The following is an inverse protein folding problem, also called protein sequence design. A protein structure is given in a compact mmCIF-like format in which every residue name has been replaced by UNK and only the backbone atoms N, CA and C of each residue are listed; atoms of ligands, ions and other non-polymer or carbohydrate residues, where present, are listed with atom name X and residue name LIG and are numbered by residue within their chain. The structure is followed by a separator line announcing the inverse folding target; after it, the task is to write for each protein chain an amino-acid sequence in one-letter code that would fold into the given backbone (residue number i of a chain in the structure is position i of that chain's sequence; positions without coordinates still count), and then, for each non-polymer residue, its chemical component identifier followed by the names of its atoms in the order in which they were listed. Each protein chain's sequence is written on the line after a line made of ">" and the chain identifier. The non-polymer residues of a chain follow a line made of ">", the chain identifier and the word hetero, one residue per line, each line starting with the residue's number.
data_IF_634655133296
#
_entry.id   IF_634655133296
#
_cell.length_a   1.000
_cell.length_b   1.000
_cell.length_c   1.000
_cell.angle_alpha   90.00
_cell.angle_beta   90.00
_cell.angle_gamma   90.00
#
_symmetry.space_group_name_H-M   'P 1'
#
loop_
_entity.id
_entity.type
_entity.pdbx_description
1 polymer ?
#
# COMPACT_ATOMS: atom_id res chain seq x y z
N UNK A 1 8.58 -1.57 20.63
CA UNK A 1 8.23 -0.32 19.77
C UNK A 1 7.49 -1.42 18.92
N UNK A 2 6.32 -1.08 18.16
CA UNK A 2 5.57 -2.25 17.20
C UNK A 2 5.42 -1.17 16.21
N UNK A 3 5.25 -1.88 15.08
CA UNK A 3 4.92 -0.84 13.81
C UNK A 3 3.60 -1.63 13.42
N UNK A 4 2.79 -0.59 12.87
CA UNK A 4 1.66 -0.89 12.01
C UNK A 4 1.26 -0.45 10.35
N UNK A 5 1.00 -1.29 9.82
CA UNK A 5 0.67 -0.74 8.37
C UNK A 5 -0.80 -0.60 7.90
N UNK A 6 -0.97 0.76 7.81
CA UNK A 6 -2.19 1.60 7.45
C UNK A 6 -2.28 1.85 6.45
N UNK A 7 -4.25 2.06 5.35
CA UNK A 7 -4.10 2.12 4.37
C UNK A 7 -4.86 3.49 4.15
N UNK A 8 -4.55 4.84 3.93
CA UNK A 8 -5.28 5.49 3.86
C UNK A 8 -6.53 5.59 2.31
N UNK A 9 -7.24 5.92 1.94
CA UNK A 9 -8.30 5.99 1.15
C UNK A 9 -8.71 7.50 0.94
N UNK A 10 -8.39 8.14 -0.26
CA UNK A 10 -8.44 9.42 -0.16
C UNK A 10 -9.53 9.70 -1.52
N UNK A 11 -10.06 10.83 -1.55
CA UNK A 11 -10.22 11.05 -2.95
C UNK A 11 -11.08 12.80 -3.13
N UNK A 12 -10.38 13.03 -3.99
CA UNK A 12 -10.10 14.91 -4.14
C UNK A 12 -11.27 15.45 -4.94
N UNK A 13 -12.51 14.94 -4.93
CA UNK A 13 -13.45 15.17 -5.90
C UNK A 13 -13.97 15.35 -7.34
N UNK A 14 -12.91 14.70 -8.11
CA UNK A 14 -12.94 14.20 -8.81
C UNK A 14 -13.09 13.13 -9.18
N UNK A 15 -13.41 11.58 -10.14
CA UNK A 15 -13.80 10.29 -10.07
C UNK A 15 -12.65 9.46 -9.15
N UNK A 16 -11.24 9.93 -9.14
CA UNK A 16 -9.95 9.01 -9.02
C UNK A 16 -9.70 8.68 -6.68
N UNK A 17 -9.85 7.56 -6.54
CA UNK A 17 -9.65 7.20 -5.46
C UNK A 17 -8.36 6.54 -5.09
N UNK A 18 -7.53 7.49 -4.62
CA UNK A 18 -6.23 6.97 -4.24
C UNK A 18 -5.88 6.57 -2.74
N UNK A 19 -5.00 5.32 -2.90
CA UNK A 19 -4.63 4.78 -1.86
C UNK A 19 -2.98 4.66 -1.73
N UNK A 20 -3.12 5.06 0.11
CA UNK A 20 -1.80 5.35 0.48
C UNK A 20 -1.23 4.60 1.40
N UNK A 21 -0.10 3.78 1.75
CA UNK A 21 0.19 2.91 2.51
C UNK A 21 1.14 3.78 3.48
N UNK A 22 0.75 3.78 4.69
CA UNK A 22 1.58 4.26 5.98
C UNK A 22 2.13 3.14 6.67
N UNK A 23 3.30 3.49 7.25
CA UNK A 23 3.59 2.62 8.45
C UNK A 23 3.54 3.78 9.39
N UNK A 24 3.07 3.29 10.87
CA UNK A 24 3.20 3.61 12.19
C UNK A 24 3.92 2.87 12.82
N UNK A 25 4.76 4.09 13.83
CA UNK A 25 5.20 2.83 14.88
C UNK A 25 4.33 4.05 16.22
N UNK A 26 4.29 2.84 17.21
CA UNK A 26 3.77 2.95 18.56
C UNK A 26 4.78 3.00 19.67
N UNK A 27 5.01 3.86 19.92
CA UNK A 27 6.11 4.32 21.52
C UNK A 27 4.97 4.29 22.58
N UNK A 28 4.76 3.32 23.56
CA UNK A 28 4.01 3.47 24.64
C UNK A 28 2.25 4.02 24.07
N UNK A 29 1.73 5.50 24.13
CA UNK A 29 0.67 5.94 23.73
C UNK A 29 0.79 6.92 22.26
N UNK A 30 1.99 7.07 22.25
CA UNK A 30 2.12 7.96 20.60
C UNK A 30 2.11 7.02 19.89
N UNK A 31 1.41 7.57 18.82
CA UNK A 31 1.84 7.00 17.56
C UNK A 31 2.01 8.28 16.58
N UNK A 32 3.37 7.45 15.78
CA UNK A 32 4.14 8.60 14.62
C UNK A 32 4.00 7.93 13.58
N UNK A 33 3.47 8.76 12.60
CA UNK A 33 3.90 8.31 11.06
C UNK A 33 5.22 8.34 10.60
N UNK A 34 6.00 6.76 9.92
CA UNK A 34 7.02 7.35 9.64
C UNK A 34 7.27 7.61 7.95
N UNK A 35 6.56 7.06 7.48
CA UNK A 35 6.60 6.68 5.85
C UNK A 35 5.28 6.61 5.17
N UNK A 36 4.87 6.67 4.40
CA UNK A 36 3.77 7.01 3.38
C UNK A 36 4.09 6.78 2.05
N UNK A 37 4.00 6.30 0.88
CA UNK A 37 4.04 5.49 -0.26
C UNK A 37 2.34 5.44 -0.76
N UNK A 38 2.59 6.19 -1.91
CA UNK A 38 1.02 6.09 -3.16
C UNK A 38 1.39 4.58 -3.29
N UNK A 39 0.39 3.77 -3.37
CA UNK A 39 0.25 2.39 -3.84
C UNK A 39 -0.71 2.43 -5.33
N UNK A 40 -1.36 3.47 -5.76
CA UNK A 40 -2.37 3.27 -6.83
C UNK A 40 -3.13 4.28 -6.54
N UNK A 41 -4.27 3.96 -7.49
CA UNK A 41 -5.73 4.84 -7.97
C UNK A 41 -6.75 3.78 -7.94
N UNK A 42 -7.98 3.51 -7.48
CA UNK A 42 -8.78 2.58 -7.58
C UNK A 42 -8.79 1.08 -7.24
N UNK A 43 -7.75 0.73 -6.71
CA UNK A 43 -6.79 -0.25 -6.49
C UNK A 43 -7.79 -1.33 -5.44
N UNK A 44 -8.29 -2.65 -5.64
CA UNK A 44 -9.02 -3.09 -4.93
C UNK A 44 -8.07 -3.81 -3.37
N UNK A 45 -7.67 -3.66 -2.29
CA UNK A 45 -7.40 -4.03 -1.49
C UNK A 45 -7.71 -5.30 -0.78
N UNK A 46 -7.24 -6.38 -0.88
CA UNK A 46 -7.70 -8.19 -0.09
C UNK A 46 -7.24 -8.36 1.79
N UNK A 47 -6.00 -7.75 1.24
CA UNK A 47 -5.35 -8.24 2.55
C UNK A 47 -3.77 -7.18 2.90
N UNK A 48 -3.62 -7.11 3.96
CA UNK A 48 -2.43 -6.27 4.41
C UNK A 48 -1.57 -6.70 5.80
N UNK A 49 -0.66 -7.08 5.61
CA UNK A 49 0.10 -7.93 6.88
C UNK A 49 1.67 -7.36 6.85
N UNK A 50 1.98 -7.37 7.74
CA UNK A 50 3.79 -7.56 8.11
C UNK A 50 4.04 -8.46 8.94
N UNK A 51 5.25 -8.95 7.75
CA UNK A 51 5.84 -10.12 7.84
C UNK A 51 7.75 -9.71 7.41
N UNK A 52 8.27 -10.65 8.72
CA UNK A 52 9.40 -10.61 8.14
C UNK A 52 10.05 -9.13 8.27
N UNK A 53 9.98 -7.42 8.46
CA UNK A 53 10.03 -6.31 8.10
C UNK A 53 9.74 -5.84 6.47
N UNK A 54 8.87 -6.60 6.11
CA UNK A 54 8.34 -6.78 5.37
C UNK A 54 6.21 -5.88 5.01
N UNK A 55 5.94 -5.27 4.05
CA UNK A 55 4.82 -5.08 4.09
C UNK A 55 3.60 -5.68 3.20
N UNK A 56 3.49 -6.53 3.50
CA UNK A 56 2.97 -7.62 1.87
C UNK A 56 1.34 -6.88 1.82
N UNK A 57 1.08 -6.76 0.60
CA UNK A 57 -0.49 -6.20 0.41
C UNK A 57 -0.94 -6.88 -0.97
N UNK A 58 -1.87 -7.81 -0.72
CA UNK A 58 -2.67 -8.70 -1.51
C UNK A 58 -3.60 -7.64 -2.43
N UNK A 59 -3.44 -7.38 -3.42
CA UNK A 59 -4.99 -6.04 -4.23
C UNK A 59 -4.72 -6.67 -5.55
N UNK A 60 -6.06 -5.97 -6.00
CA UNK A 60 -6.20 -5.80 -7.80
C UNK A 60 -5.76 -4.62 -8.41
N UNK A 61 -4.91 -4.57 -8.38
CA UNK A 61 -4.07 -3.55 -9.06
C UNK A 61 -4.56 -3.31 -10.98
N UNK A 62 -3.75 -2.20 -11.43
CA UNK A 62 -4.21 -2.11 -12.56
C UNK A 62 -2.92 -2.69 -13.71
N UNK A 63 -3.86 -3.61 -14.68
CA UNK A 63 -2.71 -4.03 -15.54
C UNK A 63 -1.90 -3.14 -16.53
N UNK A 64 -1.18 -3.51 -17.88
CA UNK A 64 -0.68 -2.30 -18.55
C UNK A 64 -2.18 -2.16 -19.71
N UNK A 65 -2.86 -2.67 -20.12
CA UNK A 65 -3.87 -2.61 -21.00
C UNK A 65 -5.20 -2.19 -19.94
N UNK A 66 -4.58 -1.77 -18.67
CA UNK A 66 -6.42 -2.05 -18.22
C UNK A 66 -6.86 0.02 -18.00
N UNK A 67 -8.05 0.69 -18.34
CA UNK A 67 -8.90 1.68 -18.21
C UNK A 67 -8.27 2.13 -17.05
N UNK A 68 -7.94 2.91 -16.37
CA UNK A 68 -7.34 3.57 -15.08
C UNK A 68 -9.05 4.17 -14.41
N UNK A 69 -10.19 3.32 -14.70
CA UNK A 69 -11.46 2.65 -13.86
C UNK A 69 -11.50 1.33 -13.14
N UNK A 70 -10.97 0.62 -14.02
CA UNK A 70 -10.92 -0.58 -14.25
C UNK A 70 -9.87 -1.58 -14.00
N UNK A 71 -9.05 -1.76 -12.82
CA UNK A 71 -8.03 -2.94 -12.64
C UNK A 71 -8.82 -4.34 -12.88
N UNK A 72 -7.90 -4.93 -12.92
CA UNK A 72 -7.83 -6.25 -13.21
C UNK A 72 -6.87 -7.34 -12.41
N UNK A 73 -5.71 -6.71 -12.41
CA UNK A 73 -4.59 -7.24 -12.03
C UNK A 73 -4.66 -8.06 -11.01
N UNK A 74 -4.68 -9.28 -10.49
CA UNK A 74 -4.42 -9.83 -9.21
C UNK A 74 -2.83 -9.35 -8.85
N UNK A 75 -2.28 -9.00 -7.73
CA UNK A 75 -1.17 -8.54 -7.24
C UNK A 75 -0.60 -9.12 -5.70
N UNK A 76 0.55 -9.39 -5.25
CA UNK A 76 0.99 -8.86 -4.07
C UNK A 76 1.88 -7.87 -4.22
N UNK A 77 1.95 -6.98 -3.58
CA UNK A 77 3.06 -5.97 -3.58
C UNK A 77 3.91 -6.15 -2.24
N UNK A 78 5.56 -5.76 -2.23
CA UNK A 78 6.32 -5.90 -1.02
C UNK A 78 6.85 -4.66 -1.22
N UNK A 79 6.75 -4.18 0.21
CA UNK A 79 7.26 -2.64 0.49
C UNK A 79 7.97 -3.01 1.89
N UNK A 80 9.80 -2.03 2.18
CA UNK A 80 10.10 -2.10 3.19
C UNK A 80 10.40 -0.96 4.16
N UNK A 81 10.45 -0.51 5.06
CA UNK A 81 10.88 0.41 5.26
C UNK A 81 12.18 0.88 5.14
N UNK A 82 12.87 1.81 4.24
CA UNK A 82 13.97 1.69 4.56
C UNK A 82 14.89 3.10 4.60
N UNK A 83 15.49 3.91 5.80
CA UNK A 83 15.64 5.41 6.11
C UNK A 83 14.46 6.39 6.30
N UNK A 84 13.30 5.65 6.62
CA UNK A 84 11.88 6.62 6.83
C UNK A 84 11.43 6.39 5.39
N UNK A 85 11.46 5.60 4.51
CA UNK A 85 11.05 5.79 2.78
C UNK A 85 9.94 4.28 2.86
N UNK A 86 9.10 4.02 2.34
CA UNK A 86 8.51 3.01 1.81
C UNK A 86 8.64 2.55 0.27
N UNK A 87 10.21 1.44 0.47
CA UNK A 87 10.25 1.11 -1.18
C UNK A 87 9.28 0.15 -1.34
N UNK A 88 8.75 0.41 -2.27
CA UNK A 88 8.43 -1.29 -3.15
C UNK A 88 9.46 -1.62 -3.57
N UNK A 89 9.74 -2.96 -3.61
CA UNK A 89 10.52 -3.77 -4.18
C UNK A 89 10.48 -5.04 -5.04
N UNK A 90 9.56 -5.29 -5.01
CA UNK A 90 8.83 -6.77 -5.54
C UNK A 90 7.49 -6.42 -5.81
N UNK A 91 6.81 -7.19 -6.96
CA UNK A 91 5.49 -7.30 -7.18
C UNK A 91 5.48 -8.83 -7.93
N UNK A 92 4.46 -9.56 -7.12
CA UNK A 92 4.15 -10.59 -7.66
C UNK A 92 2.90 -10.74 -8.63
N UNK A 93 2.18 -10.83 -9.87
CA UNK A 93 1.04 -10.51 -10.32
C UNK A 93 0.62 -11.77 -11.37
N UNK A 94 -0.32 -12.01 -11.25
CA UNK A 94 -0.66 -13.37 -12.02
C UNK A 94 -0.79 -13.28 -13.48
N UNK A 95 -0.52 -13.91 -14.42
CA UNK A 95 -0.27 -13.74 -15.71
C UNK A 95 -1.53 -13.86 -16.37
#
# INVERSE_FOLDING_TARGET
>A
MSEAAVILISSGGGSGTFYDLAVVSKDGNTLTNIAVENIGDRIQIQDIKIENMTVVITATTHAPEDPICCPSQHSILYYRLNDNQLVHFRTEADK
#
